data_IF_454225258326
#
_entry.id   IF_454225258326
#
_cell.length_a   1.000
_cell.length_b   1.000
_cell.length_c   1.000
_cell.angle_alpha   90.00
_cell.angle_beta   90.00
_cell.angle_gamma   90.00
#
_symmetry.space_group_name_H-M   'P 1'
#
loop_
_entity.id
_entity.type
_entity.pdbx_description
1 polymer ?
#
# COMPACT_ATOMS: atom_id res chain seq x y z
N UNK A 1 11.73 -35.53 -18.88
CA UNK A 1 11.69 -33.83 -18.38
C UNK A 1 10.66 -33.22 -18.55
N UNK A 2 9.62 -32.82 -17.62
CA UNK A 2 8.19 -32.23 -17.56
C UNK A 2 8.55 -30.88 -17.78
N UNK A 3 8.21 -29.94 -18.90
CA UNK A 3 8.20 -28.84 -19.19
C UNK A 3 7.28 -28.37 -18.13
N UNK A 4 6.99 -27.93 -17.00
CA UNK A 4 6.20 -26.70 -16.33
C UNK A 4 5.30 -25.87 -16.85
N UNK A 5 3.88 -26.05 -16.74
CA UNK A 5 3.27 -24.98 -17.81
C UNK A 5 3.12 -23.58 -17.26
N UNK A 6 3.33 -23.00 -18.17
CA UNK A 6 2.89 -21.15 -17.74
C UNK A 6 2.24 -20.87 -16.63
N UNK A 7 2.42 -20.10 -15.47
CA UNK A 7 1.62 -19.79 -14.60
C UNK A 7 0.87 -18.56 -15.39
N UNK A 8 -0.78 -19.48 -15.69
CA UNK A 8 -1.67 -18.16 -15.85
C UNK A 8 -1.88 -16.99 -14.93
N UNK A 9 -1.44 -15.79 -15.65
CA UNK A 9 -1.23 -14.81 -15.11
C UNK A 9 -2.83 -13.87 -14.97
N UNK A 10 -3.46 -14.95 -14.15
CA UNK A 10 -4.57 -14.27 -13.81
C UNK A 10 -4.64 -12.68 -13.20
N UNK A 11 -4.29 -11.37 -14.07
CA UNK A 11 -4.41 -10.94 -13.11
C UNK A 11 -5.96 -10.17 -13.76
N UNK A 12 -6.46 -10.73 -12.28
CA UNK A 12 -8.47 -9.78 -11.66
C UNK A 12 -8.41 -9.05 -11.66
N UNK A 13 -8.39 -8.21 -12.89
CA UNK A 13 -8.79 -6.16 -12.70
C UNK A 13 -10.18 -6.58 -12.06
N UNK A 14 -10.68 -6.86 -10.91
CA UNK A 14 -11.47 -6.07 -10.08
C UNK A 14 -11.92 -4.77 -9.61
N UNK A 15 -12.28 -3.88 -10.45
CA UNK A 15 -12.49 -2.40 -9.61
C UNK A 15 -13.05 -2.75 -8.67
N UNK A 16 -12.64 -2.72 -7.16
CA UNK A 16 -12.73 -2.24 -6.65
C UNK A 16 -13.67 -0.73 -6.46
N UNK A 17 -14.80 -0.43 -6.85
CA UNK A 17 -15.33 1.01 -6.82
C UNK A 17 -15.29 1.68 -5.09
N UNK A 18 -14.64 2.21 -4.91
CA UNK A 18 -15.07 3.46 -4.28
C UNK A 18 -16.46 2.86 -2.99
N UNK A 19 -16.51 2.09 -2.36
CA UNK A 19 -17.48 1.77 -1.41
C UNK A 19 -16.91 0.60 -0.28
N UNK A 20 -17.58 1.31 0.86
CA UNK A 20 -16.66 0.30 2.04
C UNK A 20 -17.56 -1.04 1.85
N UNK A 21 -17.01 -2.25 1.75
CA UNK A 21 -17.92 -3.24 1.60
C UNK A 21 -18.81 -3.49 2.94
N UNK A 22 -19.72 -4.17 2.44
CA UNK A 22 -20.44 -4.58 3.51
C UNK A 22 -20.87 -5.66 4.31
N UNK A 23 -19.42 -5.52 4.36
CA UNK A 23 -18.81 -7.23 5.10
C UNK A 23 -17.79 -6.99 5.84
N UNK A 24 -16.95 -5.43 6.05
CA UNK A 24 -16.02 -4.62 6.96
C UNK A 24 -16.68 -4.80 8.58
N UNK A 25 -17.07 -6.19 8.79
CA UNK A 25 -17.82 -5.63 10.25
C UNK A 25 -16.77 -5.64 11.44
N UNK A 26 -15.19 -5.99 11.17
CA UNK A 26 -14.27 -5.98 11.98
C UNK A 26 -13.38 -4.76 11.81
N UNK A 27 -12.73 -4.66 12.61
CA UNK A 27 -11.01 -3.80 12.43
C UNK A 27 -10.16 -4.38 11.63
N UNK A 28 -9.87 -5.72 11.34
CA UNK A 28 -8.96 -6.52 10.95
C UNK A 28 -9.67 -6.95 9.60
N UNK A 29 -10.73 -6.60 9.49
CA UNK A 29 -11.21 -6.91 7.97
C UNK A 29 -11.40 -5.50 6.85
N UNK A 30 -11.24 -4.56 8.07
CA UNK A 30 -11.32 -3.04 7.47
C UNK A 30 -9.79 -2.75 6.58
N UNK A 31 -8.99 -3.09 7.67
CA UNK A 31 -7.56 -3.00 7.63
C UNK A 31 -6.59 -3.96 6.29
N UNK A 32 -7.43 -4.67 6.33
CA UNK A 32 -7.51 -5.83 5.20
C UNK A 32 -7.65 -5.41 3.74
N UNK A 33 -9.50 -4.88 3.90
CA UNK A 33 -9.68 -4.18 2.78
C UNK A 33 -8.83 -2.79 2.30
N UNK A 34 -8.45 -2.18 3.39
CA UNK A 34 -7.34 -0.97 2.79
C UNK A 34 -6.33 -1.24 2.25
N UNK A 35 -5.62 -2.25 2.53
CA UNK A 35 -4.61 -2.83 2.38
C UNK A 35 -4.25 -3.25 0.82
N UNK A 36 -5.37 -4.29 0.75
CA UNK A 36 -5.56 -4.43 -0.39
C UNK A 36 -5.82 -3.41 -1.74
N UNK A 37 -7.39 -2.12 -1.28
CA UNK A 37 -7.34 -1.13 -2.11
C UNK A 37 -6.10 -0.58 -2.34
N UNK A 38 -5.35 -0.27 -1.13
CA UNK A 38 -3.35 0.56 -1.75
C UNK A 38 -3.18 -0.13 -3.11
N UNK A 39 -3.21 -1.59 -2.37
CA UNK A 39 -2.15 -1.91 -3.14
C UNK A 39 -2.43 -2.11 -4.76
N UNK A 40 -4.04 -2.79 -4.94
CA UNK A 40 -4.74 -2.69 -5.99
C UNK A 40 -4.77 -1.43 -7.18
N UNK A 41 -4.52 -0.30 -6.45
CA UNK A 41 -4.52 0.87 -7.01
C UNK A 41 -2.91 1.34 -7.28
N UNK A 42 -2.02 1.17 -6.32
CA UNK A 42 0.06 0.79 -6.68
C UNK A 42 0.24 0.17 -8.07
N UNK A 43 -0.80 -1.28 -8.38
CA UNK A 43 -0.40 -2.13 -9.17
C UNK A 43 -0.91 -1.33 -10.46
N UNK A 44 -2.10 -0.86 -10.39
CA UNK A 44 -2.85 0.51 -11.47
C UNK A 44 -2.34 1.38 -12.13
N UNK A 45 -1.28 1.28 -11.06
CA UNK A 45 -0.37 3.00 -11.64
C UNK A 45 -1.27 3.85 -10.95
N UNK A 46 -2.13 3.89 -10.48
CA UNK A 46 -2.91 4.98 -9.52
C UNK A 46 -2.61 5.40 -8.14
N UNK A 47 -1.46 6.11 -8.80
CA UNK A 47 -0.92 6.13 -7.16
C UNK A 47 -0.93 7.65 -6.30
N UNK A 48 -1.83 8.23 -6.93
CA UNK A 48 -2.87 9.66 -6.54
C UNK A 48 -3.94 9.09 -5.64
N UNK A 49 -4.86 8.44 -6.01
CA UNK A 49 -5.93 7.79 -5.27
C UNK A 49 -5.80 7.47 -3.64
N UNK A 50 -4.94 6.62 -3.68
CA UNK A 50 -4.41 6.18 -2.18
C UNK A 50 -4.21 7.30 -1.38
N UNK A 51 -3.25 7.95 -1.82
CA UNK A 51 -3.10 9.71 -0.95
C UNK A 51 -4.43 10.32 -0.37
N UNK A 52 -4.57 10.69 -1.61
CA UNK A 52 -5.64 11.31 -1.65
C UNK A 52 -7.23 10.68 -0.61
N UNK A 53 -7.18 9.38 -0.82
CA UNK A 53 -8.09 8.79 0.25
C UNK A 53 -8.09 8.59 1.75
N UNK A 54 -6.43 8.09 1.66
CA UNK A 54 -5.76 7.53 3.02
C UNK A 54 -4.77 7.98 3.85
N UNK A 55 -4.45 9.55 2.95
CA UNK A 55 -3.10 10.37 3.54
C UNK A 55 -3.64 10.81 4.52
N UNK A 56 -2.26 11.18 5.88
CA UNK A 56 -2.79 11.70 6.14
C UNK A 56 -2.06 13.18 6.33
N UNK A 57 -2.87 14.34 6.71
CA UNK A 57 -2.42 15.80 6.62
C UNK A 57 -1.12 15.78 7.13
N UNK A 58 -0.63 15.22 8.45
CA UNK A 58 0.12 15.85 8.98
C UNK A 58 1.27 14.62 8.37
N UNK A 59 1.51 13.73 7.54
CA UNK A 59 2.45 13.01 6.93
C UNK A 59 4.32 13.16 6.91
N UNK A 60 4.93 12.64 7.72
CA UNK A 60 6.57 12.44 7.69
C UNK A 60 6.52 11.29 7.70
N UNK A 61 7.68 11.18 6.74
CA UNK A 61 8.51 9.58 6.82
C UNK A 61 10.14 10.55 7.03
N UNK A 62 10.26 9.09 7.95
CA UNK A 62 12.36 9.25 8.06
C UNK A 62 12.97 8.01 8.01
N UNK A 63 13.63 8.33 7.22
CA UNK A 63 14.49 6.41 6.73
C UNK A 63 16.42 7.27 6.84
N UNK A 64 17.19 6.41 7.68
CA UNK A 64 18.78 6.70 7.40
C UNK A 64 18.84 5.84 6.83
N UNK A 65 19.90 6.50 5.72
CA UNK A 65 20.02 6.48 4.17
C UNK A 65 21.28 5.20 4.80
N UNK A 66 21.95 4.41 3.60
CA UNK A 66 22.96 3.31 3.98
C UNK A 66 24.22 4.26 3.97
N UNK A 67 24.49 5.66 3.77
CA UNK A 67 26.16 6.55 4.29
C UNK A 67 25.55 6.83 5.71
N UNK A 68 24.70 7.03 6.26
CA UNK A 68 24.33 7.36 7.81
C UNK A 68 23.48 8.64 7.58
N UNK A 69 23.69 9.30 6.56
CA UNK A 69 22.12 10.46 6.59
C UNK A 69 21.08 10.39 6.51
N UNK A 70 19.99 11.38 7.34
CA UNK A 70 18.45 11.35 7.71
C UNK A 70 17.43 11.76 6.21
N UNK A 71 17.11 11.11 5.66
CA UNK A 71 16.07 11.27 4.77
C UNK A 71 14.71 11.43 5.59
N UNK A 72 14.18 12.61 5.73
CA UNK A 72 13.15 13.43 6.24
C UNK A 72 12.00 13.95 4.69
N UNK A 73 10.93 13.13 4.70
CA UNK A 73 9.91 13.80 3.99
C UNK A 73 8.86 14.39 4.04
N UNK A 74 8.24 14.93 3.54
CA UNK A 74 6.80 15.45 3.83
C UNK A 74 5.76 14.93 2.50
N UNK A 75 4.47 14.76 2.67
CA UNK A 75 3.82 14.43 1.56
C UNK A 75 4.19 14.71 -0.36
N UNK A 76 4.22 16.51 0.03
CA UNK A 76 5.21 16.76 -1.51
C UNK A 76 6.33 15.92 -1.87
N UNK A 77 7.27 16.19 -0.80
CA UNK A 77 8.56 15.25 -1.21
C UNK A 77 8.49 13.67 -1.43
N UNK A 78 7.60 13.07 -0.75
CA UNK A 78 7.11 11.84 -1.05
C UNK A 78 6.28 11.52 -2.35
N UNK A 79 6.03 12.07 -2.89
CA UNK A 79 5.52 12.33 -4.08
C UNK A 79 6.18 12.44 -5.22
N UNK A 80 6.97 13.30 -5.31
CA UNK A 80 7.97 13.22 -5.78
C UNK A 80 9.24 12.40 -6.08
N UNK A 81 9.22 11.52 -4.77
CA UNK A 81 10.17 10.40 -4.59
C UNK A 81 9.80 8.98 -5.69
N UNK A 82 8.23 8.91 -5.52
CA UNK A 82 7.35 8.02 -5.58
C UNK A 82 7.24 8.17 -7.47
N UNK A 83 7.09 9.56 -8.14
CA UNK A 83 7.25 9.12 -8.93
C UNK A 83 8.67 9.24 -10.07
N UNK A 84 9.53 9.55 -9.45
CA UNK A 84 11.01 9.61 -9.96
C UNK A 84 11.18 7.84 -9.89
N UNK A 85 10.79 7.28 -8.66
CA UNK A 85 11.50 5.59 -8.13
C UNK A 85 10.29 4.69 -9.63
N UNK A 86 8.63 4.95 -8.87
CA UNK A 86 7.91 3.65 -9.78
C UNK A 86 7.66 4.31 -11.23
N UNK A 87 7.59 5.18 -11.66
CA UNK A 87 7.77 5.64 -13.13
C UNK A 87 8.73 5.99 -14.06
N UNK A 88 10.21 6.32 -13.49
CA UNK A 88 10.72 6.34 -14.18
C UNK A 88 12.25 5.65 -14.16
N UNK A 89 12.09 4.99 -12.84
CA UNK A 89 13.48 3.91 -12.83
C UNK A 89 13.03 2.67 -12.83
N UNK A 90 12.07 2.21 -12.12
CA UNK A 90 11.35 1.11 -11.92
C UNK A 90 9.44 0.95 -12.36
N UNK A 91 9.58 0.68 -13.48
CA UNK A 91 8.17 0.85 -13.87
C UNK A 91 7.53 -0.26 -14.24
N UNK A 92 8.00 -1.44 -14.22
CA UNK A 92 7.77 -2.62 -14.06
C UNK A 92 7.51 -3.39 -12.33
N UNK A 93 7.82 -2.36 -11.24
CA UNK A 93 7.84 -2.62 -9.61
C UNK A 93 6.25 -2.93 -9.69
N UNK A 94 5.89 -4.00 -9.08
CA UNK A 94 4.75 -4.37 -8.57
C UNK A 94 4.54 -4.55 -6.61
N UNK A 95 3.57 -4.39 -6.40
CA UNK A 95 3.36 -4.49 -5.14
C UNK A 95 2.79 -6.16 -4.85
N UNK A 96 2.49 -6.68 -3.72
CA UNK A 96 1.91 -7.74 -2.94
C UNK A 96 1.68 -7.34 -1.46
N UNK A 97 0.49 -7.87 -0.80
CA UNK A 97 0.24 -8.36 0.12
C UNK A 97 0.64 -9.11 0.96
N UNK A 98 1.78 -9.66 1.74
CA UNK A 98 2.37 -10.89 1.98
C UNK A 98 1.32 -11.26 3.52
N UNK A 99 1.20 -10.62 4.42
CA UNK A 99 0.27 -10.37 5.65
C UNK A 99 0.36 -9.32 6.00
N UNK A 100 -1.25 -9.33 6.65
CA UNK A 100 -1.64 -8.31 7.64
C UNK A 100 -1.67 -8.59 8.76
N UNK A 101 -1.22 -7.84 9.30
CA UNK A 101 -1.00 -7.92 11.40
C UNK A 101 -1.84 -6.46 12.02
N UNK A 102 -2.42 -6.79 12.93
CA UNK A 102 -3.05 -6.26 13.65
C UNK A 102 -2.71 -6.37 15.24
N UNK A 103 -1.83 -5.33 16.00
CA UNK A 103 -1.95 -5.39 17.24
C UNK A 103 -2.81 -4.46 18.01
N UNK A 104 -3.95 -5.09 18.57
CA UNK A 104 -4.70 -4.60 19.98
C UNK A 104 -4.11 -4.18 21.00
N UNK A 105 -4.23 -3.18 21.27
CA UNK A 105 -4.10 -2.92 23.09
C UNK A 105 -5.21 -3.49 23.77
N UNK A 106 -5.91 -4.19 23.89
CA UNK A 106 -6.82 -4.77 24.69
C UNK A 106 -6.59 -4.20 25.98
N UNK A 107 -5.45 -3.91 26.66
CA UNK A 107 -5.23 -3.22 27.87
C UNK A 107 -5.91 -1.58 27.59
N UNK A 108 -5.99 -0.49 26.95
CA UNK A 108 -6.19 0.55 26.73
C UNK A 108 -7.51 0.59 25.46
N UNK A 109 -8.23 -0.18 25.05
CA UNK A 109 -9.40 -0.13 24.54
C UNK A 109 -9.03 0.90 22.85
N UNK A 110 -7.54 0.99 22.70
CA UNK A 110 -6.98 1.74 21.50
C UNK A 110 -6.43 1.02 20.63
N UNK A 111 -6.72 0.90 19.73
CA UNK A 111 -6.14 0.22 18.47
C UNK A 111 -4.65 1.01 17.99
N UNK A 112 -3.90 1.01 18.42
CA UNK A 112 -3.21 1.68 18.22
C UNK A 112 -2.34 1.27 16.90
N UNK A 113 -1.91 3.08 16.05
CA UNK A 113 -1.83 2.11 14.38
C UNK A 113 -0.07 2.59 14.47
#
# INVERSE_FOLDING_TARGET
>A
MSQGSPVDSVISNTSAGSKLPENTSTTEKLLEWYSVDILDNFNKRDFDYPIARYGSENYKFEAIQNDGSLLELDAPGMKKLRVWFFLEHCPQAYGEVLDVVVHLDEINGTAAV
#
